data_IF_689954811185
#
_entry.id   IF_689954811185
#
_cell.length_a   1.000
_cell.length_b   1.000
_cell.length_c   1.000
_cell.angle_alpha   90.00
_cell.angle_beta   90.00
_cell.angle_gamma   90.00
#
_symmetry.space_group_name_H-M   'P 1'
#
loop_
_entity.id
_entity.type
_entity.pdbx_description
1 polymer ?
#
# COMPACT_ATOMS: atom_id res chain seq x y z
N UNK A 1 17.23 24.58 -18.20
CA UNK A 1 16.48 24.56 -18.74
C UNK A 1 16.09 23.06 -18.27
N UNK A 2 16.07 22.13 -19.58
CA UNK A 2 16.08 20.32 -19.04
C UNK A 2 16.16 19.86 -17.98
N UNK A 3 17.43 20.27 -17.11
CA UNK A 3 17.88 19.28 -16.12
C UNK A 3 16.95 20.16 -14.63
N UNK A 4 16.64 21.14 -14.74
CA UNK A 4 15.62 21.86 -13.30
C UNK A 4 14.64 20.94 -13.47
N UNK A 5 13.84 20.73 -14.70
CA UNK A 5 13.05 20.22 -15.14
C UNK A 5 12.74 18.24 -14.91
N UNK A 6 13.79 17.91 -15.42
CA UNK A 6 14.07 16.49 -14.60
C UNK A 6 14.06 16.19 -13.04
N UNK A 7 14.78 17.18 -12.24
CA UNK A 7 14.91 17.11 -10.89
C UNK A 7 13.27 17.54 -10.14
N UNK A 8 12.79 18.48 -10.88
CA UNK A 8 11.12 18.78 -10.18
C UNK A 8 10.28 17.51 -10.84
N UNK A 9 10.17 16.89 -11.69
CA UNK A 9 9.76 15.65 -12.13
C UNK A 9 10.17 14.42 -11.69
N UNK A 10 11.25 14.05 -10.70
CA UNK A 10 11.74 12.91 -9.91
C UNK A 10 11.23 13.12 -8.44
N UNK A 11 11.28 14.74 -7.98
CA UNK A 11 10.94 15.21 -6.62
C UNK A 11 9.14 14.85 -6.47
N UNK A 12 8.49 15.04 -7.97
CA UNK A 12 6.93 15.03 -8.02
C UNK A 12 6.88 13.31 -7.72
N UNK A 13 7.55 12.56 -8.44
CA UNK A 13 7.33 11.12 -8.32
C UNK A 13 7.27 10.58 -7.06
N UNK A 14 8.49 11.31 -6.07
CA UNK A 14 8.77 10.35 -4.71
C UNK A 14 7.68 10.60 -3.94
N UNK A 15 6.65 12.27 -4.17
CA UNK A 15 6.00 12.63 -3.41
C UNK A 15 4.53 11.92 -3.71
N UNK A 16 4.43 11.33 -4.96
CA UNK A 16 3.34 10.41 -4.92
C UNK A 16 3.00 9.30 -3.97
N UNK A 17 4.04 8.86 -4.29
CA UNK A 17 4.46 7.24 -3.71
C UNK A 17 4.41 7.38 -1.98
N UNK A 18 4.61 8.34 -1.01
CA UNK A 18 4.60 8.53 0.13
C UNK A 18 3.16 9.21 0.55
N UNK A 19 1.98 9.40 -0.15
CA UNK A 19 0.64 10.06 0.20
C UNK A 19 0.22 8.83 -0.18
N UNK A 20 0.37 7.29 -0.99
CA UNK A 20 -0.17 6.29 -1.12
C UNK A 20 -0.90 5.52 0.00
N UNK A 21 0.79 5.81 1.33
CA UNK A 21 0.18 4.87 2.63
C UNK A 21 -0.62 5.17 3.46
N UNK A 22 -1.94 4.56 4.11
CA UNK A 22 -2.72 4.36 4.94
C UNK A 22 -1.70 5.05 6.25
N UNK A 23 -2.12 6.29 7.30
CA UNK A 23 -1.46 5.96 8.52
C UNK A 23 -1.47 4.12 8.89
N UNK A 24 -0.40 3.88 9.60
CA UNK A 24 -0.52 2.06 10.23
C UNK A 24 -0.57 2.56 11.47
N UNK A 25 -1.09 1.57 12.49
CA UNK A 25 -1.37 1.53 13.65
C UNK A 25 -0.77 2.61 14.72
N UNK A 26 0.79 2.38 14.59
CA UNK A 26 1.81 2.79 15.36
C UNK A 26 1.90 4.27 15.10
N UNK A 27 1.69 4.91 13.36
CA UNK A 27 1.66 6.09 13.46
C UNK A 27 0.54 7.13 14.11
N UNK A 28 -0.18 5.98 14.12
CA UNK A 28 -1.46 7.14 15.05
C UNK A 28 -1.43 6.82 16.51
N UNK A 29 -0.51 6.46 17.45
CA UNK A 29 -0.24 6.80 18.43
C UNK A 29 -0.65 5.37 19.68
N UNK A 30 -1.02 4.25 18.49
CA UNK A 30 -1.59 3.27 19.36
C UNK A 30 -0.33 2.38 20.31
N UNK A 31 -0.45 1.65 21.10
CA UNK A 31 0.65 0.85 21.70
C UNK A 31 1.05 -0.37 21.38
N UNK A 32 1.90 -1.07 21.42
CA UNK A 32 2.03 -2.30 21.06
C UNK A 32 3.51 -2.38 21.84
N UNK A 33 3.67 -4.05 22.58
CA UNK A 33 5.13 -4.17 22.95
C UNK A 33 6.31 -4.46 21.76
N UNK A 34 7.33 -4.68 22.00
CA UNK A 34 8.38 -5.27 21.38
C UNK A 34 8.73 -3.75 20.45
N UNK A 35 9.90 -3.92 19.77
CA UNK A 35 10.63 -3.09 18.60
C UNK A 35 9.86 -4.14 17.00
N UNK A 36 9.18 -3.64 16.63
CA UNK A 36 9.13 -3.44 15.29
C UNK A 36 10.56 -3.89 14.16
N UNK A 37 10.56 -4.87 13.37
CA UNK A 37 11.89 -4.92 11.87
C UNK A 37 11.43 -3.35 11.33
N UNK A 38 12.21 -3.29 10.40
CA UNK A 38 12.79 -2.19 9.61
C UNK A 38 11.46 -1.21 8.93
N UNK A 39 10.74 -2.54 8.13
CA UNK A 39 9.33 -2.34 7.16
C UNK A 39 7.92 -2.84 8.25
N UNK A 40 8.23 -3.20 9.04
CA UNK A 40 7.12 -3.26 10.55
C UNK A 40 6.28 -4.08 9.69
N UNK A 41 6.66 -5.63 8.55
CA UNK A 41 6.12 -6.70 7.89
C UNK A 41 6.63 -8.01 7.78
N UNK A 42 6.04 -8.70 7.44
CA UNK A 42 6.83 -10.01 7.13
C UNK A 42 7.93 -9.83 5.89
N UNK A 43 8.26 -9.57 5.09
CA UNK A 43 9.29 -9.34 4.65
C UNK A 43 10.54 -8.45 5.70
N UNK A 44 10.76 -8.28 6.22
CA UNK A 44 11.73 -7.91 6.94
C UNK A 44 12.43 -9.64 7.30
N UNK A 45 12.01 -10.50 6.57
CA UNK A 45 13.06 -11.96 6.74
C UNK A 45 13.29 -11.70 5.54
N UNK A 46 14.36 -11.82 5.51
CA UNK A 46 15.51 -12.15 4.16
C UNK A 46 15.04 -13.39 3.18
N UNK A 47 14.91 -12.71 1.82
CA UNK A 47 13.86 -14.05 1.24
C UNK A 47 12.36 -14.51 0.98
N UNK A 48 11.67 -13.55 2.13
CA UNK A 48 10.38 -13.61 2.16
C UNK A 48 9.75 -12.79 0.82
N UNK A 49 9.25 -12.86 0.77
CA UNK A 49 8.27 -12.06 -0.80
C UNK A 49 6.83 -12.11 -0.66
N UNK A 50 5.87 -11.31 -0.86
CA UNK A 50 4.36 -11.25 -0.87
C UNK A 50 4.12 -10.34 -2.44
N UNK A 51 2.74 -11.47 -2.86
CA UNK A 51 2.15 -10.58 -4.19
C UNK A 51 0.56 -10.48 -3.55
N UNK A 52 -0.22 -9.91 -4.02
CA UNK A 52 -1.77 -9.83 -3.84
C UNK A 52 -2.44 -10.23 -5.94
N UNK A 53 -3.33 -10.77 -5.07
CA UNK A 53 -4.69 -10.82 -6.44
C UNK A 53 -5.65 -10.01 -5.65
N UNK A 54 -6.28 -8.95 -6.74
CA UNK A 54 -7.22 -8.15 -5.95
C UNK A 54 -8.77 -8.12 -7.11
N UNK A 55 -9.73 -8.77 -6.54
CA UNK A 55 -10.68 -9.04 -7.69
C UNK A 55 -11.77 -8.09 -6.91
N UNK A 56 -12.18 -6.66 -7.78
CA UNK A 56 -12.84 -5.80 -7.64
C UNK A 56 -14.10 -5.54 -8.53
N UNK A 57 -14.94 -6.00 -8.45
CA UNK A 57 -16.00 -5.69 -9.87
C UNK A 57 -17.49 -5.84 -9.40
N UNK A 58 -18.07 -5.05 -10.28
CA UNK A 58 -19.92 -4.86 -9.79
C UNK A 58 -19.49 -3.94 -9.06
N UNK A 59 -21.68 -3.44 -8.57
CA UNK A 59 -21.66 -2.52 -7.54
C UNK A 59 -23.16 -2.98 -7.32
N UNK A 60 -23.55 -2.71 -6.13
CA UNK A 60 -25.54 -2.85 -5.67
C UNK A 60 -25.82 -4.44 -5.38
N UNK A 61 -26.80 -4.60 -5.46
CA UNK A 61 -26.97 -5.61 -4.91
C UNK A 61 -26.53 -7.44 -4.97
N UNK A 62 -26.01 -7.87 -3.96
CA UNK A 62 -25.08 -9.37 -3.99
C UNK A 62 -26.59 -10.27 -4.61
N UNK A 63 -26.35 -10.44 -6.02
CA UNK A 63 -27.02 -12.01 -6.64
C UNK A 63 -25.89 -12.95 -6.50
N UNK A 64 -25.72 -14.05 -6.02
CA UNK A 64 -24.89 -15.21 -5.58
C UNK A 64 -24.27 -15.57 -7.34
N UNK A 65 -23.17 -16.10 -7.60
CA UNK A 65 -22.48 -16.13 -8.37
C UNK A 65 -22.60 -15.05 -9.60
N UNK A 66 -23.02 -13.87 -9.50
CA UNK A 66 -22.60 -12.63 -10.33
C UNK A 66 -21.95 -11.62 -9.63
N UNK A 67 -21.72 -11.25 -8.64
CA UNK A 67 -21.42 -10.55 -7.44
C UNK A 67 -22.47 -9.29 -6.77
N UNK A 68 -21.66 -8.21 -6.43
CA UNK A 68 -20.43 -7.71 -7.03
C UNK A 68 -19.27 -8.98 -6.36
N UNK A 69 -18.75 -8.89 -6.81
CA UNK A 69 -17.07 -9.45 -6.42
C UNK A 69 -15.87 -8.47 -6.15
N UNK A 70 -15.70 -9.17 -4.37
CA UNK A 70 -14.62 -8.45 -3.53
C UNK A 70 -13.79 -9.36 -2.89
N UNK A 71 -12.91 -10.04 -3.49
CA UNK A 71 -11.82 -11.08 -3.29
C UNK A 71 -10.49 -10.94 -3.82
N UNK A 72 -9.94 -11.75 -3.83
CA UNK A 72 -7.94 -11.70 -3.97
C UNK A 72 -7.79 -13.54 -4.85
#
# INVERSE_FOLDING_TARGET
>A
MRRHFSIISVLLLIGFSTLAQKPRARDIGIPFSGSPGKYNAITDVKGVEVGYSTLISGQGKNIRGKGPVRTG
#
